data_IF_967274358179
#
_entry.id   IF_967274358179
#
_cell.length_a   1.000
_cell.length_b   1.000
_cell.length_c   1.000
_cell.angle_alpha   90.00
_cell.angle_beta   90.00
_cell.angle_gamma   90.00
#
_symmetry.space_group_name_H-M   'P 1'
#
loop_
_entity.id
_entity.type
_entity.pdbx_description
1 polymer ?
#
# COMPACT_ATOMS: atom_id res chain seq x y z
N UNK A 1 20.73 66.64 2.04
CA UNK A 1 21.18 65.65 3.20
C UNK A 1 20.42 64.75 3.52
N UNK A 2 18.92 64.21 2.51
CA UNK A 2 17.79 63.78 3.19
C UNK A 2 17.75 62.42 2.17
N UNK A 3 17.90 62.53 0.79
CA UNK A 3 18.22 61.11 -0.07
C UNK A 3 19.37 59.57 0.59
N UNK A 4 20.42 59.98 1.08
CA UNK A 4 20.77 58.41 1.96
C UNK A 4 20.14 57.66 2.53
N UNK A 5 19.16 58.00 2.74
CA UNK A 5 18.51 56.97 4.42
C UNK A 5 17.29 56.34 3.82
N UNK A 6 16.63 56.56 2.35
CA UNK A 6 15.93 56.06 1.94
C UNK A 6 16.08 54.72 1.09
N UNK A 7 17.45 54.64 0.54
CA UNK A 7 17.94 53.72 -0.21
C UNK A 7 18.65 52.34 0.95
N UNK A 8 18.90 53.01 1.73
CA UNK A 8 19.04 51.56 2.67
C UNK A 8 18.27 50.82 3.28
N UNK A 9 17.19 51.70 3.64
CA UNK A 9 15.92 50.97 4.26
C UNK A 9 14.97 49.87 2.90
N UNK A 10 14.90 50.62 1.80
CA UNK A 10 14.71 49.66 0.82
C UNK A 10 15.24 48.66 0.31
N UNK A 11 16.88 48.44 0.32
CA UNK A 11 17.17 47.89 0.24
C UNK A 11 17.53 46.59 1.58
N UNK A 12 17.22 47.55 3.22
CA UNK A 12 16.95 46.03 3.98
C UNK A 12 16.00 45.11 3.76
N UNK A 13 14.62 46.08 3.39
CA UNK A 13 13.62 45.28 2.94
C UNK A 13 13.46 44.52 1.74
N UNK A 14 14.34 44.72 0.24
CA UNK A 14 14.89 43.78 0.29
C UNK A 14 15.45 42.25 0.30
N UNK A 15 16.46 42.64 1.15
CA UNK A 15 17.10 41.48 2.00
C UNK A 15 16.50 40.76 2.65
N UNK A 16 15.26 41.28 3.74
CA UNK A 16 14.47 40.65 4.63
C UNK A 16 13.38 39.82 3.59
N UNK A 17 13.00 40.43 2.58
CA UNK A 17 11.98 39.85 1.45
C UNK A 17 12.45 38.59 0.80
N UNK A 18 13.96 38.54 0.60
CA UNK A 18 14.20 37.40 -0.33
C UNK A 18 14.65 36.30 0.75
N UNK A 19 14.77 36.67 2.08
CA UNK A 19 15.27 35.31 3.31
C UNK A 19 14.29 34.43 3.66
N UNK A 20 12.58 34.12 3.17
CA UNK A 20 11.64 33.71 3.06
C UNK A 20 10.86 33.37 2.58
N UNK A 21 11.03 33.69 1.19
CA UNK A 21 10.52 32.70 -0.11
C UNK A 21 10.70 31.48 -0.39
N UNK A 22 11.56 30.94 -0.04
CA UNK A 22 12.26 29.95 0.84
C UNK A 22 11.68 28.86 1.78
N UNK A 23 10.54 29.48 1.61
CA UNK A 23 9.47 27.99 2.26
C UNK A 23 9.91 27.00 1.14
N UNK A 24 10.54 26.33 1.30
CA UNK A 24 11.23 25.21 0.44
C UNK A 24 9.95 24.32 0.79
N UNK A 25 9.38 23.57 -0.15
CA UNK A 25 8.04 22.55 -0.36
C UNK A 25 8.60 21.73 0.61
N UNK A 26 7.82 21.63 1.67
CA UNK A 26 8.44 20.87 2.68
C UNK A 26 8.64 19.15 2.19
N UNK A 27 9.96 18.92 2.58
CA UNK A 27 10.34 17.06 2.66
C UNK A 27 10.26 16.42 1.78
N UNK A 28 11.23 16.31 0.60
CA UNK A 28 11.40 15.30 0.12
C UNK A 28 10.34 14.65 -1.27
N UNK A 29 11.01 14.70 -2.37
CA UNK A 29 10.10 14.51 -3.62
C UNK A 29 9.58 13.23 -3.36
N UNK A 30 7.71 12.71 -3.73
CA UNK A 30 7.63 11.76 -3.54
C UNK A 30 7.99 10.84 -4.61
N UNK A 31 9.02 10.12 -4.02
CA UNK A 31 9.85 9.25 -4.96
C UNK A 31 8.53 8.14 -4.29
N UNK A 32 8.34 7.17 -5.48
CA UNK A 32 7.02 5.88 -5.01
C UNK A 32 8.44 4.57 -5.48
N UNK A 33 8.36 3.73 -4.85
CA UNK A 33 8.68 2.24 -4.78
C UNK A 33 7.38 1.62 -5.37
N UNK A 34 7.46 0.76 -6.26
CA UNK A 34 6.58 -0.07 -6.52
C UNK A 34 6.88 -1.43 -6.04
N UNK A 35 6.16 -2.50 -5.15
CA UNK A 35 6.69 -3.89 -5.29
C UNK A 35 5.64 -4.48 -5.46
N UNK A 36 5.94 -5.45 -6.51
CA UNK A 36 5.08 -6.49 -7.10
C UNK A 36 5.74 -7.89 -6.21
N UNK A 37 4.44 -8.88 -6.55
CA UNK A 37 4.64 -10.10 -5.77
C UNK A 37 5.13 -10.14 -4.17
N UNK A 38 4.48 -9.21 -3.79
CA UNK A 38 4.55 -8.71 -2.47
C UNK A 38 4.06 -10.37 -1.30
N UNK A 39 3.14 -10.83 -1.98
CA UNK A 39 2.25 -12.28 -1.73
C UNK A 39 2.40 -13.06 -3.19
N UNK A 40 3.11 -14.41 -3.26
CA UNK A 40 2.64 -15.18 -4.23
C UNK A 40 2.53 -16.50 -3.25
N UNK A 41 1.48 -17.08 -4.13
CA UNK A 41 1.15 -18.43 -4.06
C UNK A 41 2.21 -18.98 -5.37
N UNK A 42 2.15 -20.84 -4.81
CA UNK A 42 2.76 -21.71 -5.74
C UNK A 42 1.11 -22.47 -6.45
N UNK A 43 0.00 -21.64 -5.72
CA UNK A 43 -1.46 -22.51 -6.13
C UNK A 43 -2.30 -21.48 -5.30
N UNK A 44 -3.62 -21.44 -5.19
CA UNK A 44 -4.53 -21.03 -4.12
C UNK A 44 -4.21 -21.15 -2.98
N UNK A 45 -3.39 -22.00 -2.45
CA UNK A 45 -3.22 -22.21 -0.71
C UNK A 45 -1.57 -22.07 -0.09
N UNK A 46 -0.64 -22.31 -1.46
CA UNK A 46 0.96 -22.72 -1.35
C UNK A 46 1.19 -21.43 -0.96
N UNK A 47 1.95 -21.06 0.39
CA UNK A 47 2.53 -19.95 0.14
C UNK A 47 3.83 -19.53 -0.15
N UNK A 48 4.70 -19.01 -0.92
CA UNK A 48 6.01 -19.62 -1.75
C UNK A 48 7.11 -18.55 -1.43
N UNK A 49 7.79 -18.92 -0.71
CA UNK A 49 9.02 -17.90 0.36
C UNK A 49 9.56 -17.65 -0.49
N UNK A 50 9.83 -18.29 -2.21
CA UNK A 50 10.64 -18.27 -2.70
C UNK A 50 10.28 -16.89 -3.59
N UNK A 51 9.16 -16.31 -3.82
CA UNK A 51 9.44 -15.31 -4.49
C UNK A 51 8.38 -13.96 -3.97
N UNK A 52 7.89 -14.39 -2.59
CA UNK A 52 6.96 -13.97 -1.60
C UNK A 52 7.87 -12.77 -0.87
N UNK A 53 7.87 -11.51 -0.72
CA UNK A 53 8.13 -10.72 0.40
C UNK A 53 7.99 -10.45 1.72
N UNK A 54 6.77 -11.02 2.03
CA UNK A 54 5.70 -10.50 3.23
C UNK A 54 6.15 -11.68 4.17
N UNK A 55 6.35 -11.77 5.00
CA UNK A 55 6.85 -13.03 5.86
C UNK A 55 7.56 -13.61 5.89
N UNK A 56 8.67 -13.58 4.78
CA UNK A 56 9.96 -14.65 4.37
C UNK A 56 11.00 -14.29 5.62
N UNK A 57 11.05 -15.45 7.02
CA UNK A 57 11.97 -15.98 7.74
C UNK A 57 12.76 -16.75 6.96
N UNK A 58 14.13 -16.89 6.36
CA UNK A 58 14.75 -17.89 5.79
C UNK A 58 15.47 -18.64 6.96
N UNK A 59 16.33 -18.19 7.91
CA UNK A 59 17.05 -18.84 8.90
C UNK A 59 16.35 -19.17 9.81
N UNK A 60 14.95 -18.40 10.30
CA UNK A 60 14.47 -19.11 11.33
C UNK A 60 14.93 -18.04 12.52
N UNK A 61 15.39 -17.05 12.40
CA UNK A 61 16.04 -15.99 13.50
C UNK A 61 15.51 -14.60 14.14
N UNK A 62 13.99 -14.28 12.88
CA UNK A 62 13.29 -13.68 13.66
C UNK A 62 13.43 -12.24 12.48
N UNK A 63 14.16 -12.61 11.84
CA UNK A 63 14.76 -11.37 10.58
C UNK A 63 14.22 -11.49 9.81
N UNK A 64 12.90 -10.56 8.92
CA UNK A 64 12.11 -10.93 7.66
C UNK A 64 13.11 -10.51 6.34
N UNK A 65 14.09 -11.28 5.69
CA UNK A 65 15.15 -10.75 4.96
C UNK A 65 14.99 -10.08 3.96
N UNK A 66 13.48 -10.78 3.34
CA UNK A 66 12.98 -9.86 2.14
C UNK A 66 11.92 -8.74 2.70
N UNK A 67 11.48 -8.60 3.43
CA UNK A 67 10.74 -7.35 4.02
C UNK A 67 11.75 -6.18 4.22
N UNK A 68 13.12 -6.63 4.68
CA UNK A 68 14.21 -6.08 5.49
C UNK A 68 14.81 -5.29 3.88
N UNK A 69 15.07 -6.58 2.90
CA UNK A 69 16.06 -6.24 1.80
C UNK A 69 15.16 -4.51 1.07
N UNK A 70 14.10 -5.13 0.88
CA UNK A 70 12.76 -3.90 0.51
C UNK A 70 12.98 -2.71 1.04
N UNK A 71 12.97 -2.62 2.38
CA UNK A 71 13.05 -1.23 3.09
C UNK A 71 14.38 -0.50 2.81
N UNK A 72 15.39 -1.71 2.82
CA UNK A 72 16.78 -1.09 3.00
C UNK A 72 17.30 0.08 2.10
N UNK A 73 16.75 -0.84 1.05
CA UNK A 73 16.54 -0.44 -0.66
C UNK A 73 15.62 0.69 -1.05
N UNK A 74 14.75 1.06 -0.44
CA UNK A 74 14.06 2.05 -0.55
C UNK A 74 14.31 3.23 0.49
N UNK A 75 15.53 2.69 1.15
CA UNK A 75 16.14 4.27 2.21
C UNK A 75 17.30 4.89 2.04
N UNK A 76 17.67 3.54 0.89
CA UNK A 76 18.86 3.66 0.08
C UNK A 76 19.18 4.70 -0.86
N UNK A 77 17.51 4.27 -1.71
CA UNK A 77 17.26 5.07 -3.02
C UNK A 77 16.85 6.07 -2.63
N UNK A 78 15.95 6.42 -1.16
CA UNK A 78 15.31 7.69 -0.88
C UNK A 78 14.17 8.02 -1.72
N UNK A 79 13.28 6.78 -1.26
CA UNK A 79 11.85 6.42 -1.72
C UNK A 79 11.44 7.03 -0.25
N UNK A 80 10.18 7.82 -0.52
CA UNK A 80 9.29 7.94 0.42
C UNK A 80 7.89 7.46 0.51
N UNK A 81 7.38 6.85 -0.86
CA UNK A 81 5.90 6.06 -0.63
C UNK A 81 6.19 4.56 -0.83
N UNK A 82 5.20 4.07 -0.84
CA UNK A 82 5.72 2.37 -1.18
C UNK A 82 4.02 2.17 -1.70
N UNK A 83 3.86 1.39 -2.70
CA UNK A 83 3.11 0.89 -3.39
C UNK A 83 2.87 -0.45 -3.37
N UNK A 84 1.92 -1.42 -2.71
CA UNK A 84 1.99 -3.08 -2.35
C UNK A 84 1.27 -3.28 -3.45
N UNK A 85 1.29 -3.98 -4.67
CA UNK A 85 0.30 -5.01 -5.28
C UNK A 85 0.23 -6.48 -4.29
N UNK A 86 -0.65 -6.40 -4.96
CA UNK A 86 -1.20 -8.41 -4.31
C UNK A 86 -2.01 -8.72 -3.09
N UNK A 87 -2.29 -7.26 -2.60
CA UNK A 87 -2.69 -7.55 -1.31
C UNK A 87 -4.25 -7.72 -0.66
N UNK A 88 -4.91 -8.55 -2.01
CA UNK A 88 -6.23 -9.33 -2.05
C UNK A 88 -5.85 -10.91 -1.53
N UNK A 89 -4.69 -11.33 -1.89
CA UNK A 89 -3.86 -12.67 -1.32
C UNK A 89 -3.50 -12.30 0.36
N UNK A 90 -3.55 -11.17 0.64
CA UNK A 90 -3.16 -11.11 1.79
C UNK A 90 -4.75 -11.00 3.07
N UNK A 91 -5.80 -10.42 2.63
CA UNK A 91 -6.89 -10.25 3.10
C UNK A 91 -7.84 -11.58 2.36
N UNK A 92 -7.79 -12.56 1.85
CA UNK A 92 -8.50 -13.60 1.17
C UNK A 92 -8.93 -14.94 2.40
N UNK A 93 -10.02 -15.53 2.31
CA UNK A 93 -10.39 -16.55 3.58
C UNK A 93 -9.24 -17.58 3.64
N UNK A 94 -8.78 -18.26 2.82
CA UNK A 94 -7.68 -19.20 1.85
C UNK A 94 -6.04 -18.59 2.57
N UNK A 95 -5.90 -17.33 3.19
CA UNK A 95 -4.58 -16.88 3.04
C UNK A 95 -3.53 -17.64 4.40
N UNK A 96 -2.92 -18.59 4.09
CA UNK A 96 -1.97 -19.23 4.93
C UNK A 96 -1.09 -18.45 6.05
N UNK A 97 -1.04 -19.56 7.32
CA UNK A 97 -0.31 -18.59 8.24
C UNK A 97 1.21 -18.91 7.69
N UNK A 98 1.81 -17.97 8.44
CA UNK A 98 3.25 -18.13 8.24
C UNK A 98 4.80 -18.04 9.57
N UNK A 99 5.08 -18.83 9.50
CA UNK A 99 6.00 -19.00 10.44
C UNK A 99 6.53 -17.41 10.86
N UNK A 100 6.61 -16.80 12.21
CA UNK A 100 7.13 -15.74 12.86
C UNK A 100 8.04 -16.73 14.24
N UNK A 101 9.35 -16.07 14.07
CA UNK A 101 10.78 -17.00 14.80
C UNK A 101 10.10 -16.27 16.15
N UNK A 102 10.23 -14.53 16.11
CA UNK A 102 10.06 -13.79 17.23
C UNK A 102 9.24 -14.33 18.26
N UNK A 103 7.62 -14.27 17.70
CA UNK A 103 6.42 -14.64 18.34
C UNK A 103 6.49 -16.27 18.44
N UNK A 104 6.92 -16.95 17.74
CA UNK A 104 7.85 -18.25 18.15
C UNK A 104 6.14 -18.89 17.76
N UNK A 105 4.99 -18.75 16.46
CA UNK A 105 4.10 -18.88 15.99
C UNK A 105 3.61 -18.90 14.78
N UNK A 106 2.58 -19.68 14.46
CA UNK A 106 2.32 -19.27 12.98
C UNK A 106 1.33 -17.96 12.73
N UNK A 107 1.41 -17.15 12.15
CA UNK A 107 0.95 -15.37 11.75
C UNK A 107 0.10 -15.68 10.59
N UNK A 108 -0.69 -14.57 10.89
CA UNK A 108 -1.80 -14.23 9.37
C UNK A 108 -0.77 -13.55 8.64
N UNK A 109 -0.81 -13.48 7.03
CA UNK A 109 0.01 -12.28 6.41
C UNK A 109 -0.55 -11.18 6.79
N UNK A 110 -1.77 -10.48 7.73
CA UNK A 110 -2.19 -9.34 8.53
C UNK A 110 -1.20 -8.63 9.05
N UNK A 111 -1.41 -9.64 9.59
CA UNK A 111 -0.12 -9.30 11.00
C UNK A 111 1.15 -9.42 10.61
N UNK A 112 2.13 -10.50 9.44
CA UNK A 112 3.25 -9.77 8.91
C UNK A 112 3.05 -8.54 8.25
N UNK A 113 1.79 -7.90 7.41
CA UNK A 113 1.81 -6.50 6.63
C UNK A 113 2.03 -5.76 7.67
N UNK A 114 0.89 -5.72 8.78
CA UNK A 114 1.46 -4.76 9.84
C UNK A 114 2.61 -4.49 10.38
N UNK A 115 3.36 -5.80 10.28
CA UNK A 115 4.95 -5.32 10.90
C UNK A 115 5.45 -4.70 9.95
N UNK A 116 5.81 -4.97 8.80
CA UNK A 116 5.96 -4.29 7.46
C UNK A 116 5.84 -2.54 7.61
N UNK A 117 4.40 -2.65 7.56
CA UNK A 117 4.13 -1.20 7.60
C UNK A 117 4.54 -0.55 8.62
N UNK A 118 5.06 -0.91 9.71
CA UNK A 118 4.88 -0.42 10.90
C UNK A 118 6.58 0.32 10.80
N UNK A 119 7.24 -0.97 10.26
CA UNK A 119 8.83 -0.76 10.09
C UNK A 119 9.34 0.11 9.50
N UNK A 120 8.53 0.10 8.19
CA UNK A 120 9.09 0.89 6.70
C UNK A 120 8.69 2.77 7.49
N UNK A 121 7.42 2.42 8.18
CA UNK A 121 7.04 4.07 8.59
C UNK A 121 8.42 5.02 9.75
N UNK A 122 8.45 3.71 11.08
CA UNK A 122 9.09 4.23 11.85
C UNK A 122 10.77 3.83 11.64
N UNK A 123 11.25 3.44 10.83
CA UNK A 123 12.58 3.12 10.87
C UNK A 123 13.26 3.11 9.37
N UNK A 124 12.51 3.01 8.29
CA UNK A 124 13.01 3.69 6.91
C UNK A 124 12.89 4.78 6.31
N UNK A 125 12.01 5.77 6.96
CA UNK A 125 11.85 7.09 6.39
C UNK A 125 10.88 6.97 5.34
N UNK A 126 9.74 5.51 5.37
CA UNK A 126 8.78 5.47 4.43
C UNK A 126 7.49 6.84 5.06
N UNK A 127 7.01 8.01 4.31
CA UNK A 127 6.00 8.80 5.20
C UNK A 127 4.61 8.00 4.28
N UNK A 128 4.66 7.39 3.54
CA UNK A 128 2.92 6.96 2.69
C UNK A 128 3.46 5.51 2.63
N UNK A 129 2.37 4.82 2.49
CA UNK A 129 1.89 3.24 1.69
C UNK A 129 0.56 3.16 1.02
N UNK A 130 0.87 2.98 0.14
CA UNK A 130 -0.81 3.25 -0.77
C UNK A 130 -0.78 1.66 -0.92
N UNK A 131 -1.90 1.15 -0.76
CA UNK A 131 -2.87 -0.24 -1.49
C UNK A 131 -3.01 0.14 -3.16
N UNK A 132 -2.23 -0.89 -3.88
CA UNK A 132 -2.93 -0.71 -5.17
C UNK A 132 -4.24 -1.38 -5.22
N UNK A 133 -4.97 -0.50 -6.54
CA UNK A 133 -6.38 -1.37 -6.13
C UNK A 133 -7.07 -1.37 -7.91
N UNK A 134 -7.13 -2.33 -8.89
CA UNK A 134 -7.80 -2.60 -9.92
C UNK A 134 -8.50 -3.79 -10.08
N UNK A 135 -9.73 -3.49 -11.08
CA UNK A 135 -10.82 -4.60 -11.37
C UNK A 135 -10.71 -5.47 -13.00
N UNK A 136 -9.18 -5.38 -13.61
CA UNK A 136 -8.97 -5.73 -14.64
C UNK A 136 -7.96 -6.40 -15.30
N UNK A 137 -5.96 -5.52 -15.09
CA UNK A 137 -5.16 -5.78 -14.80
C UNK A 137 -4.32 -5.97 -13.95
N UNK A 138 -4.91 -6.32 -12.90
CA UNK A 138 -3.91 -6.75 -11.59
C UNK A 138 -3.97 -8.59 -11.54
N UNK A 139 -4.19 -9.34 -12.71
CA UNK A 139 -4.39 -10.31 -13.24
C UNK A 139 -2.93 -9.87 -14.26
N UNK A 140 -1.64 -9.80 -13.46
CA UNK A 140 -0.64 -9.83 -14.51
C UNK A 140 -0.52 -10.92 -15.64
N UNK A 141 -0.97 -11.73 -15.52
CA UNK A 141 -1.46 -12.95 -16.42
C UNK A 141 -2.55 -14.00 -15.91
N UNK A 142 -3.13 -15.00 -16.77
CA UNK A 142 -4.47 -16.28 -16.42
C UNK A 142 -4.43 -16.81 -15.30
N UNK A 143 -3.05 -16.73 -15.04
CA UNK A 143 -2.42 -17.45 -13.35
C UNK A 143 -3.33 -16.13 -12.25
N UNK A 144 -2.98 -15.28 -12.00
CA UNK A 144 -3.48 -14.43 -11.63
C UNK A 144 -4.74 -14.01 -11.16
N UNK A 145 -5.36 -13.96 -12.46
CA UNK A 145 -6.68 -13.90 -11.96
C UNK A 145 -7.57 -15.18 -11.79
N UNK A 146 -7.35 -16.04 -11.89
CA UNK A 146 -7.25 -17.21 -11.70
C UNK A 146 -7.40 -17.27 -10.14
N UNK A 147 -6.19 -17.06 -9.57
CA UNK A 147 -5.89 -16.99 -7.83
C UNK A 147 -6.50 -15.93 -7.38
N UNK A 148 -6.68 -14.47 -7.89
CA UNK A 148 -7.31 -13.59 -7.74
C UNK A 148 -9.06 -13.85 -7.20
N UNK A 149 -9.79 -14.83 -7.70
CA UNK A 149 -11.22 -15.38 -7.33
C UNK A 149 -11.16 -16.68 -7.06
N UNK A 150 -10.08 -17.33 -7.21
CA UNK A 150 -10.52 -18.92 -6.58
C UNK A 150 -11.05 -19.23 -5.17
N UNK A 151 -10.59 -18.09 -4.43
CA UNK A 151 -10.99 -18.21 -3.08
C UNK A 151 -11.27 -16.61 -2.42
N UNK A 152 -12.60 -16.83 -2.40
CA UNK A 152 -13.66 -15.04 -2.38
C UNK A 152 -13.00 -14.93 -1.10
N UNK A 153 -13.05 -13.62 -0.95
CA UNK A 153 -12.82 -12.91 0.84
C UNK A 153 -13.63 -12.82 1.54
N UNK A 154 -14.01 -13.29 2.64
CA UNK A 154 -14.80 -12.75 3.82
C UNK A 154 -15.75 -11.84 3.57
N UNK A 155 -17.29 -12.72 4.14
CA UNK A 155 -17.88 -10.61 3.80
C UNK A 155 -17.35 -10.07 4.92
N UNK A 156 -17.78 -8.46 4.50
CA UNK A 156 -17.78 -7.25 5.22
C UNK A 156 -18.34 -7.08 6.24
N UNK A 157 -18.30 -7.37 7.83
CA UNK A 157 -19.58 -7.13 8.06
C UNK A 157 -19.93 -5.19 8.72
N UNK A 158 -21.22 -4.72 7.90
CA UNK A 158 -21.79 -3.41 7.64
C UNK A 158 -22.43 -3.45 9.06
N UNK A 159 -22.03 -2.06 9.68
CA UNK A 159 -22.57 -1.86 11.38
C UNK A 159 -24.07 -1.09 10.73
N UNK A 160 -24.67 -1.65 11.27
CA UNK A 160 -26.24 -1.31 10.71
C UNK A 160 -26.55 0.20 11.91
N UNK A 161 -25.69 0.53 12.02
CA UNK A 161 -26.04 2.17 12.92
C UNK A 161 -25.14 3.03 12.35
N UNK A 162 -24.67 2.73 11.02
CA UNK A 162 -24.11 3.70 9.90
C UNK A 162 -24.83 4.33 9.46
N UNK A 163 -25.12 6.04 8.93
CA UNK A 163 -25.84 6.85 8.31
C UNK A 163 -26.46 5.73 6.66
N UNK A 164 -25.63 5.41 5.82
CA UNK A 164 -25.63 5.23 4.86
C UNK A 164 -26.22 3.56 4.76
N UNK A 165 -26.02 3.12 5.45
CA UNK A 165 -26.77 1.78 5.80
C UNK A 165 -27.98 1.80 5.88
N UNK A 166 -28.50 2.50 6.76
CA UNK A 166 -29.97 2.49 6.96
C UNK A 166 -30.85 2.92 5.94
N UNK A 167 -30.25 3.26 4.45
CA UNK A 167 -31.20 4.04 3.37
C UNK A 167 -31.18 3.03 2.60
N UNK A 168 -30.69 1.60 2.95
CA UNK A 168 -31.17 0.97 2.10
C UNK A 168 -30.29 0.89 0.79
N UNK A 169 -29.13 1.27 0.49
CA UNK A 169 -28.11 1.03 -0.44
C UNK A 169 -28.10 -0.35 -0.45
N UNK A 170 -28.89 -0.72 -2.32
CA UNK A 170 -28.40 -2.26 -2.28
C UNK A 170 -27.06 -2.31 -2.64
N UNK A 171 -26.05 -0.94 -3.23
CA UNK A 171 -25.21 -1.68 -3.47
C UNK A 171 -23.99 -1.94 -2.00
N UNK A 172 -24.26 -1.95 -1.16
CA UNK A 172 -23.49 -2.06 0.39
C UNK A 172 -23.63 -3.63 0.73
N UNK A 173 -25.08 -4.12 0.19
CA UNK A 173 -25.20 -5.56 0.24
C UNK A 173 -23.90 -6.56 -0.08
N UNK A 174 -23.42 -5.97 -1.26
CA UNK A 174 -22.67 -6.59 -2.21
C UNK A 174 -21.21 -7.14 -0.97
N UNK A 175 -21.20 -6.54 -0.29
CA UNK A 175 -20.10 -6.84 1.20
C UNK A 175 -20.51 -7.69 1.62
N UNK A 176 -21.40 -7.70 2.50
CA UNK A 176 -22.05 -8.80 3.39
C UNK A 176 -22.12 -10.10 2.89
N UNK A 177 -22.06 -10.04 1.46
CA UNK A 177 -22.08 -11.69 0.81
C UNK A 177 -20.55 -12.13 0.30
N UNK A 178 -20.54 -13.22 0.52
CA UNK A 178 -19.56 -14.32 -0.37
C UNK A 178 -20.10 -15.19 -1.57
N UNK A 179 -19.76 -14.29 -2.88
CA UNK A 179 -19.80 -14.87 -4.17
C UNK A 179 -19.02 -15.95 -4.36
N UNK A 180 -19.85 -16.69 -5.28
CA UNK A 180 -18.93 -18.02 -5.70
C UNK A 180 -18.21 -17.64 -7.09
N UNK A 181 -17.06 -18.49 -7.57
CA UNK A 181 -16.68 -18.66 -8.72
C UNK A 181 -17.89 -18.75 -9.79
N UNK A 182 -17.82 -17.71 -10.74
CA UNK A 182 -18.92 -17.36 -11.71
C UNK A 182 -19.89 -16.56 -11.46
N UNK A 183 -20.48 -15.77 -10.40
CA UNK A 183 -21.28 -15.16 -9.91
C UNK A 183 -20.87 -13.54 -10.43
N UNK A 184 -22.09 -13.12 -11.20
CA UNK A 184 -21.83 -11.98 -11.94
C UNK A 184 -21.28 -10.69 -10.75
N UNK A 185 -21.41 -10.94 -9.86
CA UNK A 185 -21.42 -9.64 -8.81
C UNK A 185 -19.97 -10.23 -7.63
N UNK A 186 -19.49 -11.16 -8.46
CA UNK A 186 -17.80 -11.58 -7.81
C UNK A 186 -17.36 -10.57 -7.62
N UNK A 187 -16.88 -10.17 -9.23
CA UNK A 187 -15.50 -9.09 -8.79
C UNK A 187 -15.93 -7.89 -8.30
N UNK A 188 -17.28 -7.37 -8.32
CA UNK A 188 -17.56 -5.95 -8.05
C UNK A 188 -17.66 -6.29 -6.52
N UNK A 189 -18.31 -7.43 -5.91
CA UNK A 189 -17.60 -7.65 -4.21
C UNK A 189 -15.99 -7.64 -3.71
N UNK A 190 -15.35 -8.47 -4.11
CA UNK A 190 -14.41 -8.65 -4.28
C UNK A 190 -13.67 -6.98 -4.27
N UNK A 191 -13.73 -6.49 -5.06
CA UNK A 191 -13.18 -5.15 -5.47
C UNK A 191 -13.45 -3.90 -3.85
N UNK A 192 -15.08 -3.88 -4.25
CA UNK A 192 -15.72 -3.05 -2.79
C UNK A 192 -15.07 -3.78 -1.51
N UNK A 193 -15.04 -5.34 -1.34
CA UNK A 193 -14.19 -5.26 0.14
C UNK A 193 -13.15 -4.87 0.29
N UNK A 194 -12.01 -5.41 -0.70
CA UNK A 194 -10.12 -5.10 -1.05
C UNK A 194 -10.42 -3.22 -0.67
N UNK A 195 -11.31 -2.27 -1.21
CA UNK A 195 -11.13 -1.06 -1.12
C UNK A 195 -11.68 -1.15 0.54
N UNK A 196 -12.57 -1.78 0.81
CA UNK A 196 -13.14 -1.64 2.20
C UNK A 196 -12.41 -1.62 3.24
N UNK A 197 -11.55 -2.89 3.41
CA UNK A 197 -10.64 -3.27 4.13
C UNK A 197 -9.37 -2.20 4.28
N UNK A 198 -8.47 -1.99 3.38
CA UNK A 198 -7.68 -1.09 3.18
C UNK A 198 -8.22 0.23 4.02
N UNK A 199 -9.36 1.33 3.63
CA UNK A 199 -9.97 2.22 3.96
C UNK A 199 -10.44 2.50 5.33
N UNK A 200 -10.47 0.88 5.79
CA UNK A 200 -11.28 1.26 7.38
C UNK A 200 -10.31 1.45 8.06
N UNK A 201 -8.93 0.94 7.92
CA UNK A 201 -7.61 1.10 8.99
C UNK A 201 -7.38 -0.14 9.60
N UNK A 202 -8.15 -1.15 8.94
CA UNK A 202 -9.09 -2.75 9.80
C UNK A 202 -7.79 -3.30 10.19
N UNK A 203 -6.38 -3.28 10.00
CA UNK A 203 -5.34 -3.91 10.50
C UNK A 203 -5.36 -3.80 12.31
N UNK A 204 -5.39 -4.96 13.01
CA UNK A 204 -5.52 -5.31 14.31
C UNK A 204 -4.29 -4.49 14.85
N UNK A 205 -3.18 -3.94 14.20
CA UNK A 205 -1.87 -3.20 15.14
C UNK A 205 -1.94 -1.95 14.87
N UNK A 206 -3.29 -1.20 14.26
CA UNK A 206 -3.11 0.24 14.32
C UNK A 206 -2.43 0.72 12.85
N UNK A 207 -1.76 0.03 12.04
CA UNK A 207 -1.02 0.08 10.63
C UNK A 207 -2.30 0.32 9.88
N UNK A 208 -2.14 1.58 9.11
CA UNK A 208 -3.24 2.46 8.04
C UNK A 208 -1.95 2.11 6.96
N UNK A 209 -3.25 2.39 5.72
CA UNK A 209 -2.82 2.54 4.57
C UNK A 209 -2.98 4.37 4.31
N UNK A 210 -2.67 4.67 3.23
CA UNK A 210 -2.30 6.51 3.56
C UNK A 210 -2.88 6.72 1.97
N UNK A 211 -3.76 5.49 1.28
CA UNK A 211 -4.74 5.85 0.57
C UNK A 211 -4.68 4.70 -0.74
N UNK A 212 -5.10 4.71 -1.86
CA UNK A 212 -5.16 4.02 -3.20
C UNK A 212 -4.47 4.49 -4.24
N UNK A 213 -4.09 3.64 -4.87
CA UNK A 213 -3.66 4.41 -6.68
C UNK A 213 -4.44 2.89 -7.43
N UNK A 214 -5.29 3.30 -8.88
CA UNK A 214 -5.30 2.60 -9.41
C UNK A 214 -4.26 2.61 -10.64
N UNK A 215 -4.13 1.78 -11.22
CA UNK A 215 -3.17 0.79 -12.19
C UNK A 215 -3.20 2.03 -13.64
N UNK A 216 -4.44 2.62 -13.52
CA UNK A 216 -4.12 3.20 -15.19
C UNK A 216 -3.42 4.52 -14.35
N UNK A 217 -3.48 4.85 -13.61
CA UNK A 217 -3.35 6.41 -13.28
C UNK A 217 -1.83 5.75 -12.92
N UNK A 218 -0.91 5.06 -13.17
CA UNK A 218 0.46 4.83 -12.91
C UNK A 218 1.25 4.80 -14.02
N UNK A 219 0.84 4.18 -15.10
CA UNK A 219 0.88 4.11 -16.76
C UNK A 219 0.96 5.25 -17.28
N UNK A 220 -0.22 5.98 -17.32
CA UNK A 220 -0.75 7.12 -18.05
C UNK A 220 -0.99 8.92 -17.35
N UNK A 221 0.65 9.03 -17.19
CA UNK A 221 0.47 10.37 -16.72
C UNK A 221 1.37 11.28 -17.85
N UNK A 222 0.46 12.27 -18.71
CA UNK A 222 0.90 12.69 -19.61
C UNK A 222 1.82 13.91 -19.87
N UNK A 223 2.03 14.16 -17.57
CA UNK A 223 2.73 15.57 -17.53
C UNK A 223 3.89 14.76 -16.62
N UNK A 224 4.26 13.96 -17.08
CA UNK A 224 5.42 13.17 -16.53
C UNK A 224 7.19 13.66 -17.18
N UNK A 225 7.26 14.56 -16.96
CA UNK A 225 8.57 15.36 -17.52
C UNK A 225 9.59 14.60 -16.74
N UNK A 226 9.24 14.33 -15.11
CA UNK A 226 10.58 13.58 -14.42
C UNK A 226 10.43 12.63 -13.74
N UNK A 227 9.88 11.81 -14.18
CA UNK A 227 9.49 10.46 -13.42
C UNK A 227 10.19 9.61 -12.85
N UNK A 228 10.81 9.12 -11.94
CA UNK A 228 11.94 8.54 -10.80
C UNK A 228 11.31 6.98 -10.31
N UNK A 229 10.20 6.43 -11.01
CA UNK A 229 9.17 5.31 -10.78
C UNK A 229 10.39 4.36 -11.32
N UNK A 230 10.80 3.14 -9.87
CA UNK A 230 11.46 2.10 -10.04
C UNK A 230 10.73 0.56 -10.08
N UNK A 231 10.34 -0.15 -10.41
CA UNK A 231 9.95 -1.41 -10.45
C UNK A 231 11.14 -2.50 -9.11
N UNK A 232 10.63 -2.89 -8.14
CA UNK A 232 10.99 -4.07 -7.32
C UNK A 232 10.81 -5.35 -7.86
N UNK A 233 11.73 -6.43 -8.11
CA UNK A 233 11.65 -7.76 -8.65
C UNK A 233 12.39 -8.43 -7.73
N UNK A 234 11.99 -8.57 -7.15
CA UNK A 234 12.81 -10.17 -5.85
C UNK A 234 12.78 -11.13 -7.31
N UNK A 235 14.21 -11.55 -7.09
CA UNK A 235 15.14 -12.51 -8.10
C UNK A 235 14.90 -13.92 -7.15
#
# INVERSE_FOLDING_TARGET
>A
MKKTKLFFVSLLQILLTINCLYAQVADNPLRGLYIDKFVKYDNASIYNNSFSILGVDQNIDGIFEKEEEVLVYAQQNHFTTIILYDLHKVFTSSAPLVWNKNDSRNESLQEHLCRFMMNAKSYYGITRILAAIGSANTAQDVEDFNDMFSTPTPPVPLNPSQPNLQAGNPQLLILNQQYNVGDALLMPSEVAKFALRVSSNSLSCGAAFDGFVTEYEFWVDPLAVNDTRVPFTSN
#
